data_IF_384467010536
#
_entry.id   IF_384467010536
#
_cell.length_a   1.000
_cell.length_b   1.000
_cell.length_c   1.000
_cell.angle_alpha   90.00
_cell.angle_beta   90.00
_cell.angle_gamma   90.00
#
_symmetry.space_group_name_H-M   'P 1'
#
loop_
_entity.id
_entity.type
_entity.pdbx_description
1 polymer ?
#
# COMPACT_ATOMS: atom_id res chain seq x y z
N UNK A 1 13.53 -25.60 -26.08
CA UNK A 1 12.65 -24.81 -26.00
C UNK A 1 12.85 -23.29 -25.87
N UNK A 2 11.80 -22.78 -27.02
CA UNK A 2 12.23 -20.91 -27.17
C UNK A 2 11.25 -20.51 -26.02
N UNK A 3 12.00 -19.72 -25.23
CA UNK A 3 11.44 -18.76 -24.31
C UNK A 3 10.45 -18.38 -24.67
N UNK A 4 9.21 -18.44 -23.79
CA UNK A 4 8.29 -17.38 -24.32
C UNK A 4 7.95 -16.05 -23.59
N UNK A 5 8.20 -15.24 -24.52
CA UNK A 5 8.69 -14.04 -24.27
C UNK A 5 7.21 -13.07 -23.72
N UNK A 6 6.06 -13.45 -23.81
CA UNK A 6 4.75 -12.62 -23.36
C UNK A 6 4.11 -14.14 -22.84
N UNK A 7 3.13 -13.93 -21.70
CA UNK A 7 2.04 -14.24 -21.57
C UNK A 7 0.81 -14.49 -22.23
N UNK A 8 0.62 -15.86 -23.03
CA UNK A 8 -1.05 -15.97 -23.47
C UNK A 8 -1.81 -15.06 -22.92
N UNK A 9 -3.13 -14.75 -23.62
CA UNK A 9 -4.20 -14.38 -23.51
C UNK A 9 -5.01 -14.21 -22.15
N UNK A 10 -5.38 -15.44 -22.18
CA UNK A 10 -5.73 -16.19 -20.91
C UNK A 10 -5.02 -16.39 -19.41
N UNK A 11 -3.58 -16.72 -19.52
CA UNK A 11 -2.79 -15.88 -18.13
C UNK A 11 -2.65 -14.55 -18.04
N UNK A 12 -2.42 -13.46 -18.97
CA UNK A 12 -2.95 -12.29 -18.86
C UNK A 12 -3.90 -12.07 -18.08
N UNK A 13 -5.13 -12.03 -18.63
CA UNK A 13 -6.59 -11.97 -17.59
C UNK A 13 -6.35 -12.24 -16.67
N UNK A 14 -6.11 -13.43 -16.41
CA UNK A 14 -5.94 -14.58 -14.64
C UNK A 14 -5.38 -13.73 -14.03
N UNK A 15 -4.08 -13.13 -14.41
CA UNK A 15 -3.00 -12.50 -13.52
C UNK A 15 -3.43 -11.04 -13.19
N UNK A 16 -3.72 -10.32 -14.25
CA UNK A 16 -4.76 -9.06 -13.78
C UNK A 16 -5.82 -9.38 -12.96
N UNK A 17 -7.03 -10.48 -13.09
CA UNK A 17 -7.92 -10.89 -12.15
C UNK A 17 -7.65 -10.78 -10.67
N UNK A 18 -6.36 -11.30 -10.60
CA UNK A 18 -5.62 -11.98 -9.16
C UNK A 18 -4.90 -10.98 -8.53
N UNK A 19 -4.42 -10.07 -9.22
CA UNK A 19 -3.84 -8.68 -9.02
C UNK A 19 -4.62 -7.76 -8.47
N UNK A 20 -5.30 -7.42 -9.41
CA UNK A 20 -6.51 -6.78 -8.91
C UNK A 20 -7.48 -6.91 -7.52
N UNK A 21 -7.97 -8.03 -7.24
CA UNK A 21 -8.25 -8.88 -6.16
C UNK A 21 -7.55 -8.48 -4.99
N UNK A 22 -6.01 -8.83 -4.84
CA UNK A 22 -4.83 -8.70 -4.01
C UNK A 22 -4.94 -7.20 -4.01
N UNK A 23 -4.85 -6.47 -5.03
CA UNK A 23 -4.66 -5.12 -4.39
C UNK A 23 -6.23 -4.63 -4.02
N UNK A 24 -7.26 -4.84 -4.00
CA UNK A 24 -8.43 -4.03 -3.59
C UNK A 24 -8.24 -4.88 -1.85
N UNK A 25 -8.01 -6.13 -1.41
CA UNK A 25 -7.61 -6.57 -0.23
C UNK A 25 -6.71 -5.73 0.23
N UNK A 26 -5.47 -5.72 -0.13
CA UNK A 26 -4.57 -5.02 0.46
C UNK A 26 -5.21 -3.46 0.56
N UNK A 27 -5.34 -2.53 -0.03
CA UNK A 27 -6.25 -1.36 0.13
C UNK A 27 -7.04 -1.32 1.31
N UNK A 28 -8.13 -2.39 1.59
CA UNK A 28 -9.29 -2.31 2.37
C UNK A 28 -8.38 -2.81 3.67
N UNK A 29 -7.35 -3.74 3.43
CA UNK A 29 -6.76 -4.02 5.02
C UNK A 29 -5.91 -3.13 6.02
N UNK A 30 -5.78 -2.23 4.95
CA UNK A 30 -4.62 -1.45 5.52
C UNK A 30 -4.94 0.46 5.58
N UNK A 31 -6.84 0.25 5.03
CA UNK A 31 -6.87 1.76 5.00
C UNK A 31 -7.56 2.68 6.13
N UNK A 32 -7.34 1.98 7.12
CA UNK A 32 -7.52 2.58 8.99
C UNK A 32 -6.24 2.86 9.27
N UNK A 33 -5.05 2.39 8.60
CA UNK A 33 -3.71 2.45 9.49
C UNK A 33 -2.95 3.79 9.37
N UNK A 34 -2.11 3.72 10.50
CA UNK A 34 -1.88 5.10 10.75
C UNK A 34 -1.16 6.07 9.69
N UNK A 35 -0.43 5.20 8.60
CA UNK A 35 -0.29 5.51 7.23
C UNK A 35 -1.12 5.81 6.29
N UNK A 36 -1.93 5.21 6.06
CA UNK A 36 -3.30 5.46 5.11
C UNK A 36 -4.39 6.93 5.94
N UNK A 37 -4.27 6.88 7.01
CA UNK A 37 -4.74 7.96 7.31
C UNK A 37 -4.38 9.47 7.30
N UNK A 38 -2.83 9.73 7.75
CA UNK A 38 -2.59 10.74 7.85
C UNK A 38 -1.18 11.09 6.71
N UNK A 39 -0.74 10.02 5.97
CA UNK A 39 0.46 10.07 4.76
C UNK A 39 -0.27 11.15 3.81
N UNK A 40 0.63 12.55 3.75
CA UNK A 40 0.17 13.66 2.68
C UNK A 40 -0.09 13.08 1.65
N UNK A 41 0.84 11.95 0.82
CA UNK A 41 0.72 11.37 -0.45
C UNK A 41 -0.39 10.30 -0.31
N UNK A 42 -0.99 10.24 0.16
CA UNK A 42 -2.48 9.40 0.15
C UNK A 42 -3.85 10.65 -0.02
N UNK A 43 -3.29 11.64 0.55
CA UNK A 43 -4.69 12.51 1.00
C UNK A 43 -5.82 12.81 -0.27
N UNK A 44 -5.29 13.18 -1.47
CA UNK A 44 -6.60 12.93 -2.38
C UNK A 44 -6.73 11.35 -2.84
N UNK A 45 -6.13 10.20 -2.29
CA UNK A 45 -6.89 8.86 -2.90
C UNK A 45 -8.11 8.97 -1.70
N UNK A 46 -7.70 9.22 -0.26
CA UNK A 46 -8.75 9.15 1.22
C UNK A 46 -9.67 10.14 0.55
N UNK A 47 -9.54 11.27 -0.10
CA UNK A 47 -10.86 12.06 -0.37
C UNK A 47 -11.41 11.48 -1.38
N UNK A 48 -11.13 11.10 -2.69
CA UNK A 48 -11.96 9.85 -3.38
C UNK A 48 -12.89 8.94 -2.80
N UNK A 49 -11.98 7.94 -1.93
CA UNK A 49 -12.30 6.96 -1.26
C UNK A 49 -13.56 7.58 -0.26
N UNK A 50 -13.39 8.69 0.15
CA UNK A 50 -14.67 9.01 1.33
C UNK A 50 -16.06 9.88 0.37
N UNK A 51 -15.69 10.04 -1.00
CA UNK A 51 -16.90 10.23 -1.53
C UNK A 51 -17.80 8.57 -1.75
N UNK A 52 -16.58 7.79 -2.58
CA UNK A 52 -17.02 6.09 -2.99
C UNK A 52 -17.08 5.60 -2.72
N UNK A 53 -16.39 5.44 -1.22
CA UNK A 53 -16.49 4.38 -0.06
C UNK A 53 -15.37 3.50 -0.32
N UNK A 54 -15.29 1.82 -0.12
CA UNK A 54 -14.60 1.18 -0.20
C UNK A 54 -14.95 -0.20 -0.58
N UNK A 55 -16.17 -0.01 -1.00
CA UNK A 55 -17.55 -1.23 -1.29
C UNK A 55 -17.33 -1.35 -2.86
N UNK A 56 -17.18 -0.82 -3.76
CA UNK A 56 -17.45 -0.70 -5.20
C UNK A 56 -15.82 -1.00 -5.78
N UNK A 57 -15.36 -2.40 -6.04
CA UNK A 57 -14.16 -2.66 -6.47
C UNK A 57 -13.57 -2.03 -7.42
N UNK A 58 -14.35 -2.02 -8.87
CA UNK A 58 -13.46 -1.16 -10.08
C UNK A 58 -13.98 0.52 -9.65
N UNK A 59 -14.35 1.23 -9.06
CA UNK A 59 -14.27 2.12 -8.89
C UNK A 59 -13.13 3.02 -7.68
N UNK A 60 -12.73 1.29 -6.21
CA UNK A 60 -11.82 1.54 -5.67
C UNK A 60 -10.48 1.87 -6.42
N UNK A 61 -10.53 0.50 -7.55
CA UNK A 61 -8.92 0.41 -8.35
C UNK A 61 -8.90 1.61 -8.71
N UNK A 62 -9.74 2.37 -9.79
CA UNK A 62 -9.66 3.37 -10.76
C UNK A 62 -9.10 4.26 -9.55
N UNK A 63 -9.38 4.77 -8.22
CA UNK A 63 -9.43 5.57 -7.62
C UNK A 63 -8.05 5.70 -6.96
N UNK A 64 -7.49 4.41 -6.67
CA UNK A 64 -6.24 4.08 -6.84
C UNK A 64 -5.50 4.24 -7.23
N UNK A 65 -5.12 3.37 -8.57
CA UNK A 65 -4.73 4.02 -10.04
C UNK A 65 -3.85 5.18 -10.27
N UNK A 66 -5.34 6.37 -9.76
CA UNK A 66 -5.36 7.57 -10.59
C UNK A 66 -4.56 9.00 -9.26
N UNK A 67 -4.78 8.27 -8.07
CA UNK A 67 -4.30 8.86 -7.33
C UNK A 67 -2.76 8.69 -6.00
N UNK A 68 -2.73 7.29 -6.19
CA UNK A 68 -1.64 6.89 -6.07
C UNK A 68 -0.52 6.90 -6.66
N UNK A 69 0.25 8.03 -6.30
CA UNK A 69 1.90 7.99 -7.12
C UNK A 69 2.50 7.13 -6.38
N UNK A 70 3.96 6.57 -7.40
CA UNK A 70 5.14 5.93 -7.02
C UNK A 70 5.84 6.99 -6.38
N UNK A 71 6.20 6.07 -4.77
CA UNK A 71 6.71 7.10 -3.63
C UNK A 71 8.27 6.52 -3.69
N UNK A 72 9.02 7.19 -2.99
CA UNK A 72 10.19 7.07 -2.48
C UNK A 72 10.37 6.83 -1.39
N UNK A 73 11.71 6.51 -0.95
CA UNK A 73 12.28 6.29 0.80
C UNK A 73 11.48 7.29 1.30
N UNK A 74 12.18 8.48 1.23
CA UNK A 74 12.19 9.98 1.66
C UNK A 74 10.79 10.15 1.96
N UNK A 75 9.45 9.53 1.35
CA UNK A 75 7.77 10.06 1.58
C UNK A 75 7.52 9.41 2.71
N UNK A 76 8.15 7.55 3.18
CA UNK A 76 7.63 7.11 4.09
C UNK A 76 8.47 7.46 5.59
N UNK A 77 9.68 8.04 5.47
CA UNK A 77 11.02 8.31 6.44
C UNK A 77 10.23 8.46 7.67
N UNK A 78 9.36 9.55 7.10
CA UNK A 78 8.93 10.04 8.96
C UNK A 78 8.10 9.01 9.76
N UNK A 79 7.76 8.30 8.84
CA UNK A 79 6.55 6.82 9.66
C UNK A 79 7.62 6.09 10.02
N UNK A 80 8.48 5.52 9.52
CA UNK A 80 9.82 4.62 9.60
C UNK A 80 10.29 4.89 10.55
N UNK A 81 10.84 6.45 11.09
CA UNK A 81 11.45 7.04 12.25
C UNK A 81 10.96 6.61 13.42
N UNK A 82 10.08 6.56 13.83
CA UNK A 82 8.97 6.38 14.67
C UNK A 82 9.27 4.77 15.68
N UNK A 83 9.91 3.97 14.69
CA UNK A 83 10.30 2.76 15.12
C UNK A 83 11.90 2.45 15.68
N UNK A 84 12.36 3.67 15.37
CA UNK A 84 13.75 3.81 15.78
C UNK A 84 13.91 5.18 17.11
N UNK A 85 12.95 5.30 17.74
CA UNK A 85 12.83 6.33 18.57
C UNK A 85 13.32 5.06 19.94
N UNK A 86 13.60 6.11 21.12
CA UNK A 86 14.03 5.66 22.06
C UNK A 86 13.41 6.60 23.72
N UNK A 87 12.23 5.94 24.20
CA UNK A 87 11.69 4.94 23.57
C UNK A 87 11.15 4.71 22.64
N UNK A 88 11.01 3.40 22.02
CA UNK A 88 9.58 3.54 20.66
C UNK A 88 8.20 3.25 21.71
N UNK A 89 7.81 3.83 21.16
CA UNK A 89 5.97 3.77 22.19
C UNK A 89 5.51 2.86 21.14
N UNK A 90 5.12 1.61 21.61
CA UNK A 90 4.42 0.91 21.04
C UNK A 90 2.48 1.55 20.16
N UNK A 91 2.14 2.72 21.13
CA UNK A 91 1.00 3.32 20.58
C UNK A 91 1.40 3.93 19.27
N UNK A 92 2.77 4.57 19.07
CA UNK A 92 2.79 5.54 17.89
C UNK A 92 3.04 4.32 16.72
N UNK A 93 3.49 3.17 16.94
CA UNK A 93 3.97 2.18 15.87
C UNK A 93 2.80 1.04 15.49
N UNK A 94 2.02 0.68 16.45
CA UNK A 94 1.11 -0.25 16.24
C UNK A 94 -0.16 0.27 15.45
N UNK A 95 -0.30 -0.46 13.88
CA UNK A 95 -1.18 -0.27 13.05
C UNK A 95 -0.70 0.63 11.94
N UNK A 96 0.73 0.92 12.27
CA UNK A 96 1.28 2.06 11.33
C UNK A 96 1.10 2.15 9.86
N UNK A 97 1.76 0.66 9.30
CA UNK A 97 1.79 0.62 7.87
C UNK A 97 0.98 -0.82 8.08
N UNK A 98 0.35 -1.40 8.51
CA UNK A 98 -0.50 -2.78 8.81
C UNK A 98 -1.22 -2.84 9.79
N UNK A 99 -2.28 -3.56 9.93
CA UNK A 99 -2.42 -3.64 11.07
C UNK A 99 -1.56 -4.68 11.91
N UNK A 100 -2.00 -4.08 13.60
CA UNK A 100 -1.16 -4.76 14.39
C UNK A 100 0.33 -3.90 14.56
N UNK A 101 1.35 -5.26 15.00
CA UNK A 101 2.95 -4.24 15.06
C UNK A 101 3.98 -5.15 13.83
N UNK A 102 4.58 -4.94 13.41
CA UNK A 102 5.95 -5.49 12.02
C UNK A 102 6.24 -6.77 12.72
N UNK A 103 6.53 -7.80 12.63
CA UNK A 103 7.22 -9.01 13.27
C UNK A 103 8.89 -8.66 13.37
N UNK A 104 9.23 -8.22 11.85
CA UNK A 104 10.74 -7.40 11.82
C UNK A 104 10.80 -6.32 10.62
N UNK A 105 11.85 -5.33 11.08
CA UNK A 105 12.36 -4.72 10.28
C UNK A 105 13.55 -5.05 9.45
N UNK A 106 13.31 -5.23 8.28
CA UNK A 106 14.42 -5.37 7.09
C UNK A 106 14.65 -3.86 6.56
N UNK A 107 15.99 -3.96 6.54
CA UNK A 107 17.37 -2.92 5.72
C UNK A 107 17.27 -3.74 4.10
N UNK A 108 17.01 -2.84 3.60
CA UNK A 108 17.22 -2.73 1.68
C UNK A 108 19.40 -2.63 2.11
N UNK A 109 19.65 -3.18 1.03
CA UNK A 109 21.51 -2.44 0.74
C UNK A 109 21.43 -1.70 0.18
N UNK A 110 20.53 -0.70 -0.21
CA UNK A 110 20.60 0.78 -0.70
C UNK A 110 20.11 1.47 0.63
N UNK A 111 21.09 3.00 0.65
CA UNK A 111 20.51 3.45 1.18
C UNK A 111 19.64 4.91 1.16
N UNK A 112 19.24 5.83 1.85
CA UNK A 112 18.85 6.96 1.62
C UNK A 112 18.77 7.91 2.90
#
# INVERSE_FOLDING_TARGET
PVPCNSLIPRLRTLLTEKTDRLLLRIIRANFSTQYASHAPSLAVFRDAVAVHGTEVDDTLLQDFRSHVALMDYGSYKPFVAKFNEQPCKESEVENLFSPGLPFALVFSSTTS
#
